data_IF_398923529939
#
_entry.id   IF_398923529939
#
_cell.length_a   1.000
_cell.length_b   1.000
_cell.length_c   1.000
_cell.angle_alpha   90.00
_cell.angle_beta   90.00
_cell.angle_gamma   90.00
#
_symmetry.space_group_name_H-M   'P 1'
#
loop_
_entity.id
_entity.type
_entity.pdbx_description
1 polymer ?
#
# COMPACT_ATOMS: atom_id res chain seq x y z
N UNK A 1 6.41 -2.03 11.86
CA UNK A 1 6.94 -1.35 12.93
C UNK A 1 7.90 -2.25 13.48
N UNK A 2 7.92 -3.63 13.93
CA UNK A 2 8.80 -4.55 14.56
C UNK A 2 10.17 -4.44 13.71
N UNK A 3 9.92 -4.84 12.77
CA UNK A 3 10.71 -5.24 11.82
C UNK A 3 11.90 -3.97 11.64
N UNK A 4 11.98 -2.48 11.03
CA UNK A 4 12.37 -1.65 11.33
C UNK A 4 12.86 -1.21 12.88
N UNK A 5 12.03 -0.98 13.47
CA UNK A 5 12.21 -0.01 15.00
C UNK A 5 11.67 -1.46 16.10
N UNK A 6 12.37 -2.17 16.16
CA UNK A 6 12.12 -3.48 17.25
C UNK A 6 11.94 -3.08 18.51
N UNK A 7 13.01 -1.86 18.59
CA UNK A 7 12.75 -1.05 20.30
C UNK A 7 11.67 -0.17 20.47
N UNK A 8 10.88 -0.08 19.60
CA UNK A 8 9.51 0.85 19.77
C UNK A 8 8.89 0.43 20.33
N UNK A 9 8.67 0.01 21.65
CA UNK A 9 7.84 -0.63 22.65
C UNK A 9 6.67 0.56 22.76
N UNK A 10 6.66 1.67 23.01
CA UNK A 10 5.20 2.31 23.28
C UNK A 10 4.60 2.93 22.10
N UNK A 11 3.93 1.82 21.71
CA UNK A 11 2.65 2.25 20.29
C UNK A 11 0.89 2.50 21.08
N UNK A 12 0.54 3.39 20.06
CA UNK A 12 -0.54 4.39 20.35
C UNK A 12 -0.89 4.09 18.36
N UNK A 13 -2.26 3.27 19.12
CA UNK A 13 -3.03 3.14 17.38
C UNK A 13 -4.34 4.76 17.62
N UNK A 14 -4.18 5.50 16.15
CA UNK A 14 -4.21 6.14 15.81
C UNK A 14 -5.49 6.41 14.53
N UNK A 15 -6.06 6.73 14.49
CA UNK A 15 -7.14 7.01 12.40
C UNK A 15 -5.75 7.74 12.11
N UNK A 16 -5.59 6.53 10.67
CA UNK A 16 -4.32 7.68 9.88
C UNK A 16 -4.17 9.25 9.44
N UNK A 17 -5.83 9.45 9.25
CA UNK A 17 -5.71 11.10 9.31
C UNK A 17 -5.28 11.66 10.49
N UNK A 18 -5.33 11.60 11.57
CA UNK A 18 -5.12 12.17 12.92
C UNK A 18 -3.48 12.38 13.40
N UNK A 19 -2.84 11.08 12.34
CA UNK A 19 -1.60 10.99 13.28
C UNK A 19 -0.60 12.12 13.00
N UNK A 20 -0.67 12.75 11.47
CA UNK A 20 0.18 14.18 11.57
C UNK A 20 0.11 14.99 12.40
N UNK A 21 -1.18 15.07 13.44
CA UNK A 21 -1.69 16.07 13.99
C UNK A 21 -0.92 15.90 15.38
N UNK A 22 -1.49 14.53 16.14
CA UNK A 22 -0.39 13.61 17.22
C UNK A 22 1.10 14.11 17.33
N UNK A 23 1.90 14.30 16.13
CA UNK A 23 2.97 14.66 15.88
C UNK A 23 3.06 16.32 16.13
N UNK A 24 2.53 16.57 15.52
CA UNK A 24 2.32 18.58 15.67
C UNK A 24 2.05 19.03 17.23
N UNK A 25 1.48 17.92 17.58
CA UNK A 25 0.83 18.36 19.09
C UNK A 25 1.67 17.91 20.18
N UNK A 26 2.95 17.45 19.85
CA UNK A 26 3.69 16.75 20.51
C UNK A 26 2.93 15.42 21.29
N UNK A 27 2.41 14.82 20.90
CA UNK A 27 1.39 14.01 21.63
C UNK A 27 2.23 13.19 21.61
N UNK A 28 3.07 12.23 20.53
CA UNK A 28 3.46 11.22 20.15
C UNK A 28 5.34 11.58 19.28
N UNK A 29 6.45 10.68 19.85
CA UNK A 29 7.83 11.25 19.07
C UNK A 29 7.79 11.26 17.05
N UNK A 30 7.02 10.58 17.15
CA UNK A 30 7.31 9.77 15.54
C UNK A 30 5.28 9.43 15.31
N UNK A 31 5.41 9.56 13.64
CA UNK A 31 4.05 8.88 13.60
C UNK A 31 4.33 8.11 11.93
N UNK A 32 3.67 6.58 11.94
CA UNK A 32 3.69 6.08 10.75
C UNK A 32 2.69 6.62 9.79
N UNK A 33 2.69 7.46 8.88
CA UNK A 33 1.79 7.70 7.66
C UNK A 33 1.78 7.07 6.68
N UNK A 34 0.49 6.64 5.75
CA UNK A 34 -0.18 5.50 4.52
C UNK A 34 -0.77 6.66 3.89
N UNK A 35 -1.27 6.49 2.99
CA UNK A 35 -1.70 7.31 1.64
C UNK A 35 -1.22 8.57 1.10
N UNK A 36 -1.80 9.27 0.43
CA UNK A 36 -1.42 10.77 -0.03
C UNK A 36 -0.84 11.71 1.21
N UNK A 37 -0.75 11.26 2.19
CA UNK A 37 0.14 11.77 3.52
C UNK A 37 1.62 11.74 2.97
N UNK A 38 2.07 10.52 2.59
CA UNK A 38 3.55 10.74 2.08
C UNK A 38 3.65 12.01 0.87
N UNK A 39 3.12 12.63 0.32
CA UNK A 39 3.56 13.64 -0.42
C UNK A 39 2.94 15.20 0.12
N UNK A 40 2.47 15.19 1.44
CA UNK A 40 2.01 16.60 1.53
C UNK A 40 2.46 16.97 3.70
N UNK A 41 3.70 15.65 3.91
CA UNK A 41 3.82 15.82 5.46
C UNK A 41 4.85 17.02 5.29
N UNK A 42 5.46 17.11 4.68
CA UNK A 42 6.98 18.02 4.45
C UNK A 42 6.25 19.71 4.43
N UNK A 43 4.77 19.70 4.09
CA UNK A 43 4.20 20.90 3.86
C UNK A 43 3.83 21.37 4.74
N UNK A 44 3.44 21.04 6.16
CA UNK A 44 3.08 20.33 7.40
C UNK A 44 4.60 20.90 8.58
N UNK A 45 5.91 20.96 8.29
CA UNK A 45 7.02 21.27 8.70
C UNK A 45 7.13 19.64 9.13
N UNK A 46 6.83 18.68 8.95
CA UNK A 46 7.44 17.52 9.55
C UNK A 46 8.62 17.23 8.45
N UNK A 47 9.33 15.90 8.74
CA UNK A 47 10.50 15.47 7.98
C UNK A 47 10.38 13.77 7.94
N UNK A 48 11.04 13.33 6.71
CA UNK A 48 11.11 11.60 6.96
C UNK A 48 11.74 11.53 8.04
N UNK A 49 11.56 10.50 8.78
CA UNK A 49 13.05 9.60 9.57
C UNK A 49 12.79 8.38 9.08
N UNK A 50 12.35 7.68 8.15
CA UNK A 50 12.96 6.80 7.51
C UNK A 50 11.49 6.31 6.56
N UNK A 51 12.06 5.74 5.02
CA UNK A 51 11.07 4.86 4.10
C UNK A 51 10.89 3.68 4.77
N UNK A 52 9.81 3.19 5.33
CA UNK A 52 9.93 1.65 5.33
C UNK A 52 9.58 0.28 4.48
N UNK A 53 9.44 1.51 3.29
CA UNK A 53 9.39 0.37 1.79
C UNK A 53 10.86 0.19 1.49
N UNK A 54 11.67 1.83 1.31
CA UNK A 54 13.19 1.71 0.99
C UNK A 54 13.98 0.71 1.85
N UNK A 55 13.37 0.70 3.58
CA UNK A 55 13.61 -0.29 4.25
C UNK A 55 13.88 -1.41 4.07
N UNK A 56 12.92 -1.81 3.61
CA UNK A 56 12.25 -3.42 3.28
C UNK A 56 12.52 -3.65 1.97
N UNK A 57 13.32 -2.93 1.09
CA UNK A 57 13.97 -3.64 -0.27
C UNK A 57 15.24 -3.72 -0.09
N UNK A 58 15.87 -2.65 0.59
CA UNK A 58 17.41 -3.17 1.08
C UNK A 58 17.70 -4.28 2.05
N UNK A 59 16.34 -4.88 3.13
CA UNK A 59 16.60 -5.44 3.84
C UNK A 59 16.02 -7.32 3.53
N UNK A 60 15.71 -7.13 2.20
CA UNK A 60 15.14 -8.20 1.37
C UNK A 60 15.15 -8.46 0.20
N UNK A 61 15.79 -7.45 -0.72
CA UNK A 61 15.76 -7.26 -2.30
C UNK A 61 14.38 -7.23 -3.12
N UNK A 62 13.25 -7.61 -2.13
CA UNK A 62 12.21 -7.52 -2.75
C UNK A 62 11.05 -6.29 -2.23
N UNK A 63 10.36 -5.90 -3.61
CA UNK A 63 9.09 -4.73 -3.56
C UNK A 63 8.56 -4.78 -1.83
N UNK A 64 7.69 -4.22 -1.37
CA UNK A 64 6.98 -4.29 0.08
C UNK A 64 5.81 -4.86 -0.56
N UNK A 65 5.24 -5.64 -0.53
CA UNK A 65 3.58 -5.73 -0.33
C UNK A 65 3.10 -4.46 0.96
N UNK A 66 2.07 -3.90 0.18
CA UNK A 66 1.22 -2.81 1.04
C UNK A 66 -0.07 -3.64 1.19
N UNK A 67 -0.89 -4.41 -0.57
CA UNK A 67 -2.55 -4.47 -0.50
C UNK A 67 -2.38 -5.23 -1.26
N UNK A 68 -3.53 -6.06 -0.99
CA UNK A 68 -3.91 -6.78 -1.99
C UNK A 68 -5.40 -7.37 -1.63
N UNK A 69 -6.38 -8.01 -3.17
CA UNK A 69 -7.45 -8.20 -2.95
C UNK A 69 -7.98 -9.45 -2.47
N UNK A 70 -8.43 -9.89 -1.69
CA UNK A 70 -8.77 -11.39 -1.54
C UNK A 70 -9.88 -11.48 -1.62
N UNK A 71 -10.30 -12.99 -2.13
CA UNK A 71 -11.59 -13.65 -2.41
C UNK A 71 -11.67 -14.95 -1.21
N UNK A 72 -13.31 -14.95 -0.96
CA UNK A 72 -13.55 -16.15 -0.06
C UNK A 72 -12.90 -17.41 -0.60
N UNK A 73 -12.61 -18.54 0.09
CA UNK A 73 -11.84 -19.65 -0.50
C UNK A 73 -13.30 -20.78 -0.61
N UNK A 74 -14.51 -20.51 0.03
CA UNK A 74 -16.35 -21.03 -0.11
C UNK A 74 -16.58 -20.70 -1.74
N UNK A 75 -16.12 -19.65 -2.62
CA UNK A 75 -16.77 -19.07 -4.02
C UNK A 75 -15.83 -20.48 -4.64
N UNK A 76 -16.72 -20.74 -5.49
CA UNK A 76 -15.99 -21.73 -6.70
C UNK A 76 -14.34 -21.48 -6.99
N UNK A 77 -13.87 -22.42 -7.77
CA UNK A 77 -12.52 -21.56 -8.74
C UNK A 77 -12.76 -20.82 -9.73
N UNK A 78 -13.92 -21.23 -9.98
CA UNK A 78 -14.45 -20.80 -11.77
C UNK A 78 -14.98 -19.39 -11.35
N UNK A 79 -15.63 -19.00 -9.96
CA UNK A 79 -16.14 -17.56 -9.59
C UNK A 79 -14.55 -17.07 -9.07
N UNK A 80 -13.94 -17.39 -8.79
CA UNK A 80 -12.42 -17.23 -7.99
C UNK A 80 -11.51 -16.59 -9.26
N UNK A 81 -11.44 -17.60 -10.41
CA UNK A 81 -10.62 -16.99 -11.91
C UNK A 81 -11.41 -15.76 -12.38
N UNK A 82 -12.67 -16.17 -12.67
CA UNK A 82 -13.78 -15.18 -13.11
C UNK A 82 -13.27 -13.64 -12.90
N UNK A 83 -13.37 -13.59 -11.33
CA UNK A 83 -13.12 -12.15 -10.71
C UNK A 83 -12.04 -11.67 -10.60
N UNK A 84 -10.64 -12.60 -10.44
CA UNK A 84 -9.45 -12.08 -11.06
C UNK A 84 -9.54 -11.80 -12.50
N UNK A 85 -9.95 -12.36 -13.59
CA UNK A 85 -9.56 -12.00 -14.94
C UNK A 85 -10.62 -10.30 -14.41
N UNK A 86 -11.23 -10.28 -14.36
CA UNK A 86 -12.60 -9.08 -14.44
C UNK A 86 -12.03 -7.64 -13.77
N UNK A 87 -11.26 -7.65 -12.64
CA UNK A 87 -10.23 -7.11 -11.67
C UNK A 87 -9.22 -6.51 -12.73
N UNK A 88 -8.49 -7.59 -13.44
CA UNK A 88 -7.34 -7.43 -14.47
C UNK A 88 -7.94 -6.55 -15.50
N UNK A 89 -8.80 -7.19 -16.28
CA UNK A 89 -9.29 -6.23 -17.10
C UNK A 89 -9.59 -4.46 -17.13
N UNK A 90 -10.42 -4.51 -15.78
CA UNK A 90 -11.00 -3.11 -15.03
C UNK A 90 -9.65 -2.56 -14.88
N UNK A 91 -8.20 -3.00 -14.70
CA UNK A 91 -7.21 -1.99 -14.23
C UNK A 91 -6.38 -1.56 -15.75
N UNK A 92 -6.52 -2.68 -16.34
CA UNK A 92 -5.98 -2.36 -17.94
C UNK A 92 -6.88 -1.17 -18.54
N UNK A 93 -8.13 -1.58 -18.31
CA UNK A 93 -8.95 -0.07 -19.18
C UNK A 93 -8.71 0.84 -18.47
N UNK A 94 -8.52 1.14 -17.16
CA UNK A 94 -8.29 2.17 -16.51
C UNK A 94 -6.91 3.07 -17.14
N UNK A 95 -6.16 1.92 -17.68
CA UNK A 95 -4.84 2.81 -18.16
C UNK A 95 -4.92 2.82 -19.27
N UNK A 96 -6.24 3.06 -20.46
CA UNK A 96 -6.29 3.22 -21.83
C UNK A 96 -6.66 4.77 -22.06
N UNK A 97 -7.10 5.37 -20.59
CA UNK A 97 -7.95 6.58 -20.68
C UNK A 97 -6.98 7.48 -20.28
N UNK A 98 -6.04 7.48 -19.92
CA UNK A 98 -5.17 8.76 -19.65
C UNK A 98 -5.28 9.30 -20.71
N UNK A 99 -4.88 10.94 -20.19
CA UNK A 99 -4.48 11.60 -19.45
C UNK A 99 -5.52 11.95 -18.07
N UNK A 100 -6.73 11.83 -18.27
CA UNK A 100 -7.84 12.67 -17.75
C UNK A 100 -8.26 11.61 -16.18
N UNK A 101 -8.14 12.16 -15.03
CA UNK A 101 -8.63 11.92 -13.94
C UNK A 101 -10.57 11.77 -14.18
N UNK A 102 -10.97 10.52 -13.70
CA UNK A 102 -12.23 10.59 -14.04
C UNK A 102 -12.68 10.94 -12.83
N UNK A 103 -14.29 11.56 -13.32
CA UNK A 103 -15.10 12.17 -11.83
C UNK A 103 -15.16 11.36 -10.97
N UNK A 104 -15.10 10.23 -10.88
CA UNK A 104 -15.16 9.58 -9.87
C UNK A 104 -14.26 9.42 -8.80
N UNK A 105 -12.30 9.60 -9.54
CA UNK A 105 -10.96 9.43 -8.83
C UNK A 105 -11.59 10.70 -7.57
N UNK A 106 -11.92 11.85 -8.87
CA UNK A 106 -11.51 13.62 -7.92
C UNK A 106 -13.32 13.83 -7.06
N UNK A 107 -13.94 12.97 -7.22
CA UNK A 107 -15.61 13.21 -5.96
C UNK A 107 -14.85 12.12 -4.53
N UNK A 108 -13.89 11.44 -4.51
CA UNK A 108 -13.39 10.38 -3.64
C UNK A 108 -12.18 10.39 -3.54
N UNK A 109 -11.76 11.38 -3.91
CA UNK A 109 -10.18 11.90 -2.99
C UNK A 109 -10.37 12.66 -2.02
N UNK A 110 -9.37 12.72 -0.99
CA UNK A 110 -9.24 13.35 -0.17
C UNK A 110 -8.67 15.05 -0.44
N UNK A 111 -7.57 14.67 -0.88
CA UNK A 111 -6.55 15.32 -1.68
C UNK A 111 -7.07 16.48 -3.07
N UNK A 112 -7.55 17.62 -2.88
CA UNK A 112 -8.16 18.37 -4.03
C UNK A 112 -6.65 18.60 -5.26
N UNK A 113 -5.64 18.50 -4.96
CA UNK A 113 -4.97 18.22 -6.06
C UNK A 113 -5.09 17.72 -6.92
N UNK A 114 -5.20 17.45 -8.69
CA UNK A 114 -5.29 16.61 -9.73
C UNK A 114 -3.77 16.05 -9.61
N UNK A 115 -2.45 16.86 -9.79
CA UNK A 115 -1.31 16.10 -9.50
C UNK A 115 -0.99 15.62 -8.45
N UNK A 116 -1.52 15.75 -7.31
CA UNK A 116 -0.87 14.57 -6.27
C UNK A 116 -2.07 13.57 -6.47
N UNK A 117 -3.29 13.19 -6.98
CA UNK A 117 -3.96 12.77 -7.07
C UNK A 117 -3.05 11.64 -7.81
N UNK A 118 -2.63 12.47 -9.24
CA UNK A 118 -1.90 11.70 -10.43
C UNK A 118 -0.47 10.51 -9.92
N UNK A 119 -0.03 11.63 -8.98
CA UNK A 119 1.00 10.86 -8.62
C UNK A 119 0.97 9.44 -7.20
N UNK A 120 -0.35 9.79 -6.76
CA UNK A 120 -0.72 8.22 -5.76
C UNK A 120 -1.00 7.19 -7.07
N UNK A 121 -1.55 7.80 -8.16
CA UNK A 121 -2.41 6.57 -8.81
C UNK A 121 -1.21 5.89 -9.68
N UNK A 122 -0.05 6.59 -10.11
CA UNK A 122 1.15 6.18 -10.49
C UNK A 122 1.78 5.37 -9.82
N UNK A 123 1.93 5.89 -8.58
CA UNK A 123 3.27 4.72 -7.54
C UNK A 123 2.37 3.65 -7.05
N UNK A 124 0.82 3.65 -6.95
CA UNK A 124 0.42 2.39 -6.18
C UNK A 124 -0.21 1.45 -7.49
N UNK A 125 -0.97 2.01 -8.60
CA UNK A 125 -1.18 1.58 -9.87
C UNK A 125 -0.12 1.04 -10.91
N UNK A 126 0.54 0.17 -10.91
CA UNK A 126 1.50 -0.48 -11.45
C UNK A 126 1.24 -2.15 -12.10
N UNK A 127 2.44 -2.55 -12.98
CA UNK A 127 2.51 -3.81 -13.16
C UNK A 127 2.04 -5.08 -12.33
N UNK A 128 1.98 -4.89 -10.75
CA UNK A 128 1.95 -5.49 -9.92
C UNK A 128 0.61 -5.17 -9.26
N UNK A 129 -0.31 -4.24 -9.63
CA UNK A 129 -1.95 -4.59 -10.16
C UNK A 129 -2.21 -5.35 -10.55
N UNK A 130 -1.71 -5.41 -12.13
CA UNK A 130 -2.14 -6.10 -12.68
C UNK A 130 -1.81 -7.52 -12.60
N UNK A 131 -0.68 -8.14 -12.14
CA UNK A 131 -0.11 -9.46 -12.11
C UNK A 131 1.20 -9.02 -10.96
N UNK A 132 1.08 -10.16 -9.82
CA UNK A 132 1.89 -10.09 -9.03
C UNK A 132 3.38 -10.39 -9.76
N UNK A 133 3.02 -11.27 -10.66
CA UNK A 133 4.54 -11.65 -11.21
C UNK A 133 5.16 -13.11 -9.77
N UNK A 134 6.28 -13.44 -10.36
CA UNK A 134 6.87 -14.65 -9.52
C UNK A 134 7.51 -13.39 -8.53
N UNK A 135 8.05 -12.34 -8.81
CA UNK A 135 8.99 -11.36 -7.57
C UNK A 135 7.89 -10.76 -6.85
N UNK A 136 6.23 -10.44 -7.00
CA UNK A 136 5.41 -9.67 -6.18
C UNK A 136 4.76 -10.82 -5.33
N UNK A 137 4.74 -12.36 -6.27
CA UNK A 137 4.92 -13.57 -5.03
C UNK A 137 5.68 -14.08 -3.87
N UNK A 138 6.94 -13.82 -4.20
CA UNK A 138 7.79 -14.05 -3.17
C UNK A 138 7.55 -12.90 -2.18
N UNK A 139 7.28 -11.73 -2.87
CA UNK A 139 7.78 -10.77 -2.00
C UNK A 139 6.32 -10.62 -0.83
N UNK A 140 5.40 -11.35 -1.32
CA UNK A 140 4.23 -11.68 -0.55
C UNK A 140 4.63 -12.59 0.88
N UNK A 141 5.01 -13.89 0.15
CA UNK A 141 5.86 -14.79 1.15
C UNK A 141 7.13 -14.43 1.85
N UNK A 142 7.54 -13.61 1.87
CA UNK A 142 8.81 -13.31 2.25
C UNK A 142 8.04 -12.30 3.43
N UNK A 143 7.34 -11.66 3.30
CA UNK A 143 6.55 -11.39 4.04
C UNK A 143 5.21 -11.64 5.34
N UNK A 144 4.99 -12.90 5.00
CA UNK A 144 4.20 -13.79 5.56
C UNK A 144 5.28 -14.82 6.26
N UNK A 145 6.47 -14.73 5.52
CA UNK A 145 8.00 -15.86 6.28
C UNK A 145 8.27 -14.78 8.00
N UNK A 146 8.37 -13.17 7.67
CA UNK A 146 8.93 -12.19 8.25
C UNK A 146 8.02 -11.98 9.09
N UNK A 147 6.62 -12.02 9.27
CA UNK A 147 5.62 -12.09 10.37
C UNK A 147 5.61 -13.32 11.18
N UNK A 148 5.08 -14.88 10.35
CA UNK A 148 4.96 -15.84 11.13
C UNK A 148 5.70 -16.77 11.36
N UNK A 149 6.69 -16.73 11.03
CA UNK A 149 8.16 -17.53 11.08
C UNK A 149 8.10 -18.47 9.95
N UNK A 150 6.75 -18.72 9.00
CA UNK A 150 6.87 -19.64 8.04
C UNK A 150 6.22 -19.43 6.75
N UNK A 151 6.62 -19.83 5.49
CA UNK A 151 5.67 -19.52 4.67
C UNK A 151 4.06 -20.03 4.60
N UNK A 152 3.23 -19.63 3.99
CA UNK A 152 1.84 -19.52 3.80
C UNK A 152 1.27 -20.33 2.86
N UNK A 153 0.84 -21.57 2.55
CA UNK A 153 0.68 -22.22 1.46
C UNK A 153 -0.53 -21.73 1.16
N UNK A 154 -0.83 -22.00 -0.39
CA UNK A 154 -2.50 -21.65 -0.81
C UNK A 154 -2.53 -20.09 -0.51
N UNK A 155 -2.18 -19.42 -0.80
CA UNK A 155 -2.04 -17.83 -1.00
C UNK A 155 -2.94 -17.25 -1.71
N UNK A 156 -2.10 -17.67 -3.08
CA UNK A 156 -2.70 -17.21 -4.43
C UNK A 156 -3.93 -18.45 -5.32
N UNK A 157 -4.30 -17.89 -6.02
CA UNK A 157 -5.39 -18.58 -6.58
C UNK A 157 -4.90 -19.01 -8.39
#
# INVERSE_FOLDING_TARGET
>A
MSFAYPRALDRIEYLFSSIENAVLDEVVDAGVIIHENRFTYQLRGLHKVMDLGEYWEQKTGLPIPLGGIAIRRNLSKTVQYQVNTLIQQSIRLSQTHLPDLSDFVTDHAQEMSPEVMRKHIDLYVNEYSIDLGEKGKMAVQKMAETIAGHPIQNLFI
#
